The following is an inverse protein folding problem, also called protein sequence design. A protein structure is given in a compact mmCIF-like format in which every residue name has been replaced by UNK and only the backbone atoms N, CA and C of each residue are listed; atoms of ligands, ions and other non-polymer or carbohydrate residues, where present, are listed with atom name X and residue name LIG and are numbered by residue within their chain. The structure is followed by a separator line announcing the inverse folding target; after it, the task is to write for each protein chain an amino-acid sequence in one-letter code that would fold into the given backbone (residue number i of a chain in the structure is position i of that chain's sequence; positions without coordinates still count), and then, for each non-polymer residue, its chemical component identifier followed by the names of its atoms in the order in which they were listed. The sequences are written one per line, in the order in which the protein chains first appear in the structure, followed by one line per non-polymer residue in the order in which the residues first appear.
data_IF_105085475477
#
_entry.id   IF_105085475477
#
_cell.length_a   1.000
_cell.length_b   1.000
_cell.length_c   1.000
_cell.angle_alpha   90.00
_cell.angle_beta   90.00
_cell.angle_gamma   90.00
#
_symmetry.space_group_name_H-M   'P 1'
#
loop_
_entity.id
_entity.type
_entity.pdbx_description
1 polymer ?
#
# COMPACT_ATOMS: atom_id res chain seq x y z
N UNK A 1 -21.63 -0.39 -18.30
CA UNK A 1 -21.13 -1.78 -19.37
C UNK A 1 -22.90 -2.50 -19.87
N UNK A 2 -22.72 -2.15 -21.11
CA UNK A 2 -24.07 -2.80 -21.80
C UNK A 2 -23.76 -4.16 -22.47
N UNK A 3 -22.72 -4.68 -21.73
CA UNK A 3 -22.07 -5.90 -22.78
C UNK A 3 -22.91 -6.75 -21.40
N UNK A 4 -24.07 -7.88 -22.29
CA UNK A 4 -24.99 -9.11 -21.65
C UNK A 4 -26.21 -8.67 -20.69
N UNK A 5 -26.11 -7.44 -20.88
CA UNK A 5 -28.28 -7.08 -20.70
C UNK A 5 -27.97 -6.91 -19.10
N UNK A 6 -26.90 -6.37 -18.61
CA UNK A 6 -27.10 -5.81 -17.05
C UNK A 6 -27.28 -4.38 -17.71
N UNK A 7 -28.50 -3.29 -17.72
CA UNK A 7 -28.69 -1.85 -17.81
C UNK A 7 -28.62 -1.78 -16.91
N UNK A 8 -27.83 -2.53 -15.69
CA UNK A 8 -28.51 -1.52 -14.25
C UNK A 8 -26.91 -1.84 -13.53
N UNK A 9 -26.03 -1.68 -13.83
CA UNK A 9 -24.81 -1.81 -13.50
C UNK A 9 -24.04 0.03 -13.30
N UNK A 10 -23.77 0.46 -12.13
CA UNK A 10 -23.33 1.83 -12.34
C UNK A 10 -21.71 1.44 -11.63
N UNK A 11 -20.81 1.56 -12.45
CA UNK A 11 -19.39 1.98 -11.64
C UNK A 11 -18.45 3.05 -11.43
N UNK A 12 -18.35 3.58 -9.99
CA UNK A 12 -17.84 4.60 -9.44
C UNK A 12 -16.99 4.64 -8.96
N UNK A 13 -16.10 5.44 -8.60
CA UNK A 13 -14.68 5.25 -7.95
C UNK A 13 -15.42 6.19 -6.13
N UNK A 14 -14.71 4.97 -5.40
CA UNK A 14 -15.89 5.23 -3.81
C UNK A 14 -15.11 6.89 -3.04
N UNK A 15 -16.01 6.91 -2.43
CA UNK A 15 -15.40 8.07 -1.81
C UNK A 15 -14.48 7.62 -0.53
N UNK A 16 -14.70 5.95 -0.06
CA UNK A 16 -14.04 6.06 1.26
C UNK A 16 -12.71 5.43 0.70
N UNK A 17 -12.16 4.80 -0.29
CA UNK A 17 -11.06 4.72 -0.54
C UNK A 17 -10.36 5.02 -2.11
N UNK A 18 -9.13 4.84 -2.28
CA UNK A 18 -9.10 4.51 -4.28
C UNK A 18 -9.56 3.44 -4.42
N UNK A 19 -11.12 2.94 -4.80
CA UNK A 19 -11.48 1.70 -5.30
C UNK A 19 -12.41 2.04 -6.21
N UNK A 20 -12.66 0.99 -6.90
CA UNK A 20 -13.70 1.01 -7.79
C UNK A 20 -15.20 -0.14 -7.36
N UNK A 21 -15.95 1.36 -6.81
CA UNK A 21 -17.23 0.67 -6.70
C UNK A 21 -18.00 0.45 -7.64
N UNK A 22 -18.62 -0.56 -7.68
CA UNK A 22 -20.09 -1.45 -8.56
C UNK A 22 -21.04 -1.59 -7.78
N UNK A 23 -22.08 -0.34 -8.04
CA UNK A 23 -23.69 -0.34 -7.55
C UNK A 23 -24.64 -0.77 -8.57
N UNK A 24 -25.66 -1.58 -8.17
CA UNK A 24 -26.34 -2.69 -8.74
C UNK A 24 -27.78 -1.57 -8.40
N UNK A 25 -28.83 -0.91 -9.86
CA UNK A 25 -30.01 -0.63 -9.37
C UNK A 25 -30.40 -2.40 -9.88
N UNK A 26 -31.02 -2.90 -8.94
CA UNK A 26 -32.31 -3.83 -9.33
C UNK A 26 -33.82 -3.18 -10.14
N UNK A 27 -33.62 -2.98 -11.39
CA UNK A 27 -34.91 -2.36 -12.07
C UNK A 27 -36.17 -3.14 -12.43
N UNK A 28 -35.63 -4.21 -11.94
CA UNK A 28 -36.68 -5.77 -12.62
C UNK A 28 -36.74 -5.86 -14.01
N UNK A 29 -36.12 -4.99 -14.92
CA UNK A 29 -36.18 -5.09 -16.48
C UNK A 29 -35.19 -6.08 -16.88
N UNK A 30 -35.99 -7.50 -18.28
CA UNK A 30 -35.09 -7.43 -19.08
C UNK A 30 -34.85 -7.09 -20.04
N UNK A 31 -33.56 -7.90 -20.99
CA UNK A 31 -33.60 -7.66 -22.44
C UNK A 31 -33.32 -8.62 -23.41
N UNK A 32 -33.16 -8.68 -24.01
CA UNK A 32 -32.91 -9.96 -24.96
C UNK A 32 -31.69 -10.35 -24.75
N UNK A 33 -30.29 -9.70 -24.24
CA UNK A 33 -29.29 -10.03 -23.48
C UNK A 33 -29.16 -10.73 -22.29
N UNK A 34 -29.89 -10.53 -21.62
CA UNK A 34 -30.79 -10.86 -19.96
C UNK A 34 -30.25 -12.34 -19.72
N UNK A 35 -29.64 -13.02 -19.12
CA UNK A 35 -29.23 -14.41 -19.06
C UNK A 35 -29.88 -15.16 -17.77
N UNK A 36 -30.53 -16.47 -18.31
CA UNK A 36 -31.43 -17.16 -18.36
C UNK A 36 -31.34 -17.93 -16.66
N UNK A 37 -30.48 -17.71 -16.33
CA UNK A 37 -29.44 -17.66 -15.16
C UNK A 37 -29.71 -17.07 -13.87
N UNK A 38 -29.74 -15.52 -14.47
CA UNK A 38 -29.92 -14.61 -13.55
C UNK A 38 -31.54 -14.17 -13.38
N UNK A 39 -32.12 -14.86 -13.93
CA UNK A 39 -34.18 -14.69 -13.54
C UNK A 39 -34.13 -15.10 -11.79
N UNK A 40 -35.36 -15.20 -11.47
CA UNK A 40 -36.08 -15.30 -10.47
C UNK A 40 -35.30 -14.91 -8.88
N UNK A 41 -34.42 -14.17 -8.87
CA UNK A 41 -33.58 -13.47 -7.65
C UNK A 41 -32.59 -14.99 -7.89
N UNK A 42 -31.59 -15.17 -8.77
CA UNK A 42 -31.03 -16.14 -8.97
C UNK A 42 -31.10 -17.43 -8.86
N UNK A 43 -32.08 -17.94 -8.44
CA UNK A 43 -32.57 -18.88 -8.83
C UNK A 43 -32.64 -19.63 -10.40
N UNK A 44 -32.72 -19.05 -11.15
CA UNK A 44 -32.47 -19.42 -12.71
C UNK A 44 -33.87 -19.66 -12.91
N UNK A 45 -33.98 -20.03 -14.68
CA UNK A 45 -35.05 -20.90 -14.93
C UNK A 45 -34.36 -22.37 -15.16
N UNK A 46 -35.02 -23.00 -14.80
CA UNK A 46 -34.52 -25.06 -15.08
C UNK A 46 -34.95 -24.97 -16.42
N UNK A 47 -34.39 -25.44 -17.47
CA UNK A 47 -34.16 -25.87 -18.25
C UNK A 47 -33.86 -27.17 -18.94
N UNK A 48 -34.17 -28.01 -17.90
CA UNK A 48 -34.48 -29.45 -17.86
C UNK A 48 -35.46 -30.36 -17.52
N UNK A 49 -36.46 -30.72 -17.94
CA UNK A 49 -36.44 -30.21 -19.44
C UNK A 49 -37.18 -29.13 -19.77
N UNK A 50 -36.95 -28.36 -21.36
CA UNK A 50 -36.62 -27.19 -21.33
C UNK A 50 -37.60 -26.93 -22.59
N UNK A 51 -38.91 -27.65 -22.70
CA UNK A 51 -39.64 -28.19 -23.45
C UNK A 51 -41.13 -28.04 -23.28
N UNK A 52 -41.76 -26.42 -24.03
CA UNK A 52 -43.25 -26.51 -24.07
C UNK A 52 -44.08 -26.94 -25.12
N UNK A 53 -45.07 -27.68 -24.53
CA UNK A 53 -45.97 -28.29 -26.07
C UNK A 53 -47.24 -26.55 -26.33
N UNK A 54 -47.31 -26.84 -27.77
CA UNK A 54 -48.07 -25.68 -28.43
C UNK A 54 -49.02 -26.69 -28.86
N UNK A 55 -49.93 -26.64 -28.73
CA UNK A 55 -50.87 -27.23 -29.50
C UNK A 55 -52.90 -27.17 -29.62
N UNK A 56 -53.10 -27.33 -31.07
CA UNK A 56 -55.01 -26.76 -30.72
C UNK A 56 -55.68 -28.02 -30.75
N UNK A 57 -54.83 -29.61 -30.04
CA UNK A 57 -55.92 -30.51 -29.84
C UNK A 57 -56.46 -31.15 -31.17
N UNK A 58 -55.66 -30.96 -32.19
CA UNK A 58 -55.81 -31.16 -33.88
C UNK A 58 -54.56 -31.52 -34.49
N UNK A 59 -54.49 -30.19 -35.35
CA UNK A 59 -53.38 -31.17 -36.44
C UNK A 59 -52.11 -29.96 -36.18
N UNK A 60 -52.10 -29.30 -34.90
CA UNK A 60 -50.95 -28.34 -34.09
C UNK A 60 -50.79 -29.08 -32.94
N UNK A 61 -49.52 -29.90 -33.09
CA UNK A 61 -49.13 -30.41 -32.02
C UNK A 61 -47.06 -29.99 -32.06
N UNK A 62 -47.08 -29.06 -31.71
CA UNK A 62 -45.36 -28.23 -31.76
C UNK A 62 -44.61 -28.39 -30.19
N UNK A 63 -43.60 -29.48 -29.85
CA UNK A 63 -42.55 -29.52 -28.80
C UNK A 63 -41.95 -27.87 -29.27
N UNK A 64 -41.51 -27.03 -28.50
CA UNK A 64 -40.77 -25.85 -28.21
C UNK A 64 -39.45 -26.79 -27.68
N UNK A 65 -38.38 -26.66 -28.03
CA UNK A 65 -37.05 -26.45 -26.87
C UNK A 65 -36.43 -25.48 -26.92
N UNK A 66 -36.25 -25.42 -25.70
CA UNK A 66 -35.33 -23.84 -25.07
C UNK A 66 -34.54 -24.42 -24.37
N UNK A 67 -33.57 -25.80 -24.88
CA UNK A 67 -32.76 -26.34 -23.66
C UNK A 67 -31.28 -25.79 -24.20
N UNK A 68 -30.91 -25.36 -25.18
CA UNK A 68 -30.12 -24.39 -25.64
C UNK A 68 -29.97 -22.96 -25.83
N UNK A 69 -30.90 -22.25 -25.27
CA UNK A 69 -30.73 -20.82 -24.72
C UNK A 69 -29.86 -20.62 -23.64
N UNK A 70 -29.12 -19.76 -23.64
CA UNK A 70 -28.69 -19.38 -22.34
C UNK A 70 -29.26 -17.76 -22.04
N UNK A 71 -29.70 -16.83 -22.80
CA UNK A 71 -30.20 -15.80 -22.92
C UNK A 71 -32.10 -15.54 -23.26
N UNK A 72 -32.76 -14.66 -22.95
CA UNK A 72 -34.05 -14.19 -22.90
C UNK A 72 -33.97 -14.24 -24.54
N UNK A 73 -32.72 -13.64 -25.39
CA UNK A 73 -33.27 -13.25 -26.96
C UNK A 73 -33.49 -14.60 -27.60
N UNK A 74 -32.16 -15.58 -26.93
CA UNK A 74 -32.13 -17.08 -27.39
C UNK A 74 -33.64 -17.74 -27.71
N UNK A 75 -34.00 -17.47 -26.27
CA UNK A 75 -35.71 -17.94 -26.38
C UNK A 75 -36.84 -17.79 -27.21
N UNK A 76 -36.31 -16.70 -27.17
CA UNK A 76 -37.52 -15.60 -28.40
C UNK A 76 -37.63 -16.06 -29.23
N UNK A 77 -36.44 -16.34 -29.69
CA UNK A 77 -35.65 -16.84 -31.07
C UNK A 77 -35.95 -18.13 -31.22
N UNK A 78 -35.76 -18.98 -30.36
CA UNK A 78 -36.12 -20.54 -30.34
C UNK A 78 -37.48 -20.80 -30.23
N UNK A 79 -38.24 -19.87 -29.50
CA UNK A 79 -39.92 -20.45 -29.59
C UNK A 79 -40.29 -19.83 -31.40
N UNK A 80 -39.77 -18.69 -31.81
CA UNK A 80 -40.13 -17.96 -33.05
C UNK A 80 -40.06 -18.88 -34.17
N UNK A 81 -38.56 -19.26 -34.01
CA UNK A 81 -38.32 -20.09 -35.25
C UNK A 81 -39.13 -21.22 -35.41
N UNK A 82 -39.52 -22.08 -34.23
CA UNK A 82 -39.91 -23.41 -34.36
C UNK A 82 -41.61 -23.16 -34.46
N UNK A 83 -42.36 -22.37 -33.90
CA UNK A 83 -43.78 -21.70 -34.47
C UNK A 83 -43.73 -21.41 -35.81
N UNK A 84 -43.06 -21.11 -36.46
CA UNK A 84 -43.21 -20.41 -37.82
C UNK A 84 -42.79 -22.02 -38.80
N UNK A 85 -41.75 -22.49 -38.53
CA UNK A 85 -41.31 -23.65 -39.25
C UNK A 85 -42.81 -24.85 -39.08
N UNK A 86 -43.38 -24.78 -37.78
CA UNK A 86 -44.99 -25.32 -37.61
C UNK A 86 -46.31 -24.76 -38.84
N UNK A 87 -45.60 -23.59 -39.18
CA UNK A 87 -46.69 -23.17 -40.00
C UNK A 87 -47.88 -22.10 -39.31
N UNK A 88 -47.15 -21.41 -37.64
CA UNK A 88 -48.29 -20.66 -37.24
C UNK A 88 -47.31 -19.60 -36.74
N UNK A 89 -46.77 -18.99 -37.82
CA UNK A 89 -45.94 -17.28 -37.57
C UNK A 89 -46.31 -16.47 -37.13
N UNK A 90 -47.93 -16.49 -36.88
CA UNK A 90 -48.52 -15.40 -37.00
C UNK A 90 -48.21 -15.33 -35.06
N UNK A 91 -47.82 -16.41 -34.36
CA UNK A 91 -47.79 -16.31 -33.00
C UNK A 91 -46.64 -16.06 -32.51
N UNK A 92 -46.41 -15.25 -31.97
CA UNK A 92 -45.03 -14.59 -31.85
C UNK A 92 -44.80 -13.81 -30.17
N UNK A 93 -43.54 -15.37 -29.28
CA UNK A 93 -42.68 -14.48 -27.78
C UNK A 93 -42.16 -13.48 -28.39
N UNK A 94 -42.52 -12.39 -27.10
CA UNK A 94 -41.32 -11.50 -27.24
C UNK A 94 -41.77 -10.75 -25.83
N UNK A 95 -40.85 -9.85 -25.04
CA UNK A 95 -40.24 -9.13 -24.13
C UNK A 95 -41.99 -8.04 -23.87
N UNK A 96 -42.44 -7.85 -22.97
CA UNK A 96 -43.88 -7.20 -22.50
C UNK A 96 -43.28 -5.96 -22.82
N UNK A 97 -44.62 -5.29 -22.60
CA UNK A 97 -44.62 -3.77 -22.77
C UNK A 97 -43.98 -3.10 -21.63
N UNK A 98 -43.95 -3.76 -20.25
CA UNK A 98 -43.07 -3.82 -19.27
C UNK A 98 -41.69 -3.80 -19.01
N UNK A 99 -41.05 -4.85 -20.21
CA UNK A 99 -40.02 -4.96 -20.19
C UNK A 99 -39.89 -5.99 -18.56
N UNK A 100 -40.77 -6.68 -18.01
CA UNK A 100 -40.34 -7.49 -16.49
C UNK A 100 -40.61 -8.89 -17.15
N UNK A 101 -41.42 -9.38 -17.93
CA UNK A 101 -41.66 -10.74 -18.36
C UNK A 101 -41.84 -11.07 -20.01
N UNK A 102 -41.66 -12.83 -20.10
CA UNK A 102 -42.40 -12.81 -21.74
C UNK A 102 -44.15 -12.63 -21.77
N UNK A 103 -44.46 -12.21 -23.49
CA UNK A 103 -45.52 -12.46 -23.77
C UNK A 103 -45.65 -13.47 -24.74
N UNK A 104 -46.68 -13.83 -25.05
CA UNK A 104 -46.99 -14.59 -26.56
C UNK A 104 -48.24 -13.78 -26.97
N UNK A 105 -48.26 -13.56 -27.98
CA UNK A 105 -49.31 -12.91 -28.84
C UNK A 105 -49.81 -13.58 -30.36
N UNK A 106 -50.61 -14.10 -30.35
CA UNK A 106 -51.39 -13.92 -32.05
C UNK A 106 -51.96 -12.66 -32.48
N UNK A 107 -51.04 -12.01 -33.57
CA UNK A 107 -50.91 -11.22 -34.32
C UNK A 107 -52.02 -11.03 -35.24
N UNK A 108 -52.71 -11.95 -35.57
CA UNK A 108 -54.36 -12.35 -36.26
C UNK A 108 -55.40 -12.05 -35.87
N UNK A 109 -55.14 -11.72 -34.16
CA UNK A 109 -56.46 -10.97 -33.53
C UNK A 109 -57.69 -12.47 -33.59
N UNK A 110 -57.61 -13.44 -34.34
CA UNK A 110 -58.58 -14.66 -34.57
C UNK A 110 -58.21 -15.56 -33.55
N UNK A 111 -59.09 -16.12 -32.69
CA UNK A 111 -58.43 -17.51 -31.67
C UNK A 111 -58.12 -18.55 -32.78
N UNK A 112 -56.95 -19.30 -32.51
CA UNK A 112 -56.68 -20.31 -33.12
C UNK A 112 -56.81 -21.72 -32.52
N UNK A 113 -57.69 -21.20 -30.61
CA UNK A 113 -57.84 -22.10 -29.91
C UNK A 113 -56.52 -23.21 -29.38
N UNK A 114 -55.16 -22.68 -29.73
CA UNK A 114 -54.05 -22.68 -29.36
C UNK A 114 -54.03 -22.96 -27.71
N UNK A 115 -53.51 -23.85 -27.46
CA UNK A 115 -53.21 -23.89 -25.50
C UNK A 115 -51.95 -24.76 -25.86
N UNK A 116 -51.00 -23.82 -24.86
CA UNK A 116 -49.46 -23.58 -24.25
C UNK A 116 -49.53 -24.68 -22.86
N UNK A 117 -48.77 -25.65 -23.25
CA UNK A 117 -48.82 -26.49 -22.21
C UNK A 117 -47.07 -27.15 -21.22
N UNK A 118 -46.75 -27.33 -20.56
CA UNK A 118 -45.70 -28.01 -19.94
C UNK A 118 -45.69 -29.57 -20.36
N UNK A 119 -44.30 -30.27 -21.36
CA UNK A 119 -44.29 -31.52 -21.20
C UNK A 119 -44.18 -32.03 -20.22
N UNK A 120 -44.36 -33.85 -20.36
CA UNK A 120 -43.92 -34.85 -19.30
C UNK A 120 -42.59 -34.38 -18.68
N UNK A 121 -43.01 -34.64 -17.03
CA UNK A 121 -41.42 -34.00 -16.35
C UNK A 121 -40.79 -32.12 -16.53
N UNK A 122 -42.01 -31.36 -17.38
CA UNK A 122 -41.34 -30.07 -17.10
C UNK A 122 -42.19 -28.96 -16.42
N UNK A 123 -41.85 -27.88 -16.02
CA UNK A 123 -42.48 -27.05 -15.34
C UNK A 123 -42.45 -25.73 -15.97
N UNK A 124 -41.96 -25.46 -17.35
CA UNK A 124 -41.32 -24.17 -18.05
C UNK A 124 -42.55 -23.23 -18.23
N UNK A 125 -43.41 -23.96 -18.94
CA UNK A 125 -44.71 -23.11 -19.18
C UNK A 125 -45.02 -22.78 -18.10
N UNK A 126 -45.05 -23.40 -17.00
CA UNK A 126 -46.01 -22.79 -15.54
C UNK A 126 -44.98 -21.66 -15.06
N UNK A 127 -44.08 -22.04 -14.92
CA UNK A 127 -42.66 -21.17 -14.65
C UNK A 127 -42.79 -19.71 -14.79
N UNK A 128 -42.51 -19.79 -16.13
CA UNK A 128 -42.79 -18.39 -17.34
C UNK A 128 -44.39 -17.65 -16.90
N UNK A 129 -45.42 -18.35 -16.51
CA UNK A 129 -46.96 -18.07 -16.68
C UNK A 129 -47.37 -18.22 -17.84
N UNK A 130 -47.10 -18.57 -18.70
CA UNK A 130 -47.37 -18.91 -20.08
C UNK A 130 -47.90 -20.22 -20.25
N UNK A 131 -48.61 -20.97 -19.11
CA UNK A 131 -49.54 -22.16 -19.77
C UNK A 131 -50.61 -21.50 -19.52
N UNK A 132 -51.50 -22.41 -20.67
CA UNK A 132 -53.09 -21.98 -20.49
C UNK A 132 -53.61 -21.46 -22.39
N UNK A 133 -54.96 -20.88 -22.29
CA UNK A 133 -55.59 -20.85 -23.88
C UNK A 133 -54.98 -19.38 -24.08
N UNK A 134 -54.29 -19.46 -25.46
CA UNK A 134 -53.39 -18.47 -26.14
C UNK A 134 -54.90 -17.73 -26.67
N UNK A 135 -55.34 -16.33 -26.23
CA UNK A 135 -56.50 -15.96 -26.76
C UNK A 135 -56.84 -14.56 -25.85
N UNK A 136 -56.32 -13.42 -26.88
CA UNK A 136 -55.05 -13.59 -28.39
C UNK A 136 -53.98 -13.84 -27.37
N UNK A 137 -53.76 -13.61 -26.63
CA UNK A 137 -51.88 -13.13 -25.89
C UNK A 137 -52.36 -14.04 -24.53
N UNK A 138 -50.92 -14.70 -24.45
CA UNK A 138 -50.78 -15.28 -22.99
C UNK A 138 -49.49 -14.28 -22.44
N UNK A 139 -50.12 -13.79 -21.08
CA UNK A 139 -49.12 -12.91 -20.40
C UNK A 139 -47.97 -13.38 -19.67
N UNK A 140 -46.86 -13.47 -19.16
CA UNK A 140 -46.02 -14.05 -18.63
C UNK A 140 -45.74 -13.20 -17.12
N UNK A 141 -45.68 -14.08 -16.41
CA UNK A 141 -45.05 -13.42 -14.88
C UNK A 141 -44.10 -12.65 -15.09
N UNK A 142 -43.77 -12.00 -13.64
CA UNK A 142 -42.25 -10.57 -13.92
C UNK A 142 -41.24 -11.82 -13.48
N UNK A 143 -40.28 -11.75 -14.09
CA UNK A 143 -39.30 -12.21 -13.97
C UNK A 143 -37.90 -11.96 -13.39
N UNK A 144 -38.15 -10.90 -12.60
CA UNK A 144 -37.34 -10.50 -11.93
C UNK A 144 -35.58 -10.92 -11.64
N UNK A 145 -35.46 -10.56 -12.84
CA UNK A 145 -33.79 -10.69 -12.63
C UNK A 145 -32.68 -9.79 -11.70
N UNK A 146 -31.64 -10.48 -11.36
CA UNK A 146 -30.24 -9.94 -10.43
C UNK A 146 -29.43 -9.45 -11.31
N UNK A 147 -28.25 -8.69 -11.23
CA UNK A 147 -27.31 -8.29 -11.83
C UNK A 147 -26.24 -9.17 -11.20
N UNK A 148 -26.12 -10.25 -11.91
CA UNK A 148 -25.15 -11.54 -11.72
C UNK A 148 -24.01 -11.58 -12.80
N UNK A 149 -22.73 -11.78 -12.56
CA UNK A 149 -21.53 -11.55 -13.59
C UNK A 149 -20.50 -11.81 -13.15
N UNK A 150 -19.14 -12.09 -13.67
CA UNK A 150 -17.93 -12.70 -12.98
C UNK A 150 -17.50 -11.71 -13.90
N UNK A 151 -16.51 -11.29 -12.81
CA UNK A 151 -15.02 -10.19 -13.54
C UNK A 151 -14.07 -11.13 -13.15
N UNK A 152 -13.72 -11.91 -15.10
CA UNK A 152 -12.50 -12.57 -15.01
C UNK A 152 -11.29 -11.83 -16.00
N UNK A 153 -10.02 -12.23 -16.30
CA UNK A 153 -9.24 -11.55 -17.24
C UNK A 153 -8.97 -13.16 -18.08
N UNK A 154 -9.18 -12.45 -19.46
CA UNK A 154 -8.49 -13.38 -20.44
C UNK A 154 -6.73 -13.50 -20.27
N UNK A 155 -6.38 -12.51 -19.91
CA UNK A 155 -5.07 -12.55 -19.57
C UNK A 155 -4.39 -11.26 -19.09
N UNK A 156 -3.59 -11.10 -18.78
CA UNK A 156 -2.91 -9.64 -17.50
C UNK A 156 -3.38 -9.74 -16.19
N UNK A 157 -3.24 -8.57 -15.49
CA UNK A 157 -3.63 -8.54 -14.08
C UNK A 157 -4.87 -7.23 -13.87
N UNK A 158 -5.68 -7.00 -15.05
CA UNK A 158 -5.90 -5.52 -14.61
C UNK A 158 -7.42 -5.40 -14.14
N UNK A 159 -7.72 -6.24 -13.83
CA UNK A 159 -9.10 -6.26 -12.91
C UNK A 159 -8.17 -6.91 -11.54
N UNK A 160 -7.21 -7.64 -11.46
CA UNK A 160 -6.98 -7.80 -9.87
C UNK A 160 -6.27 -6.10 -9.75
N UNK A 161 -5.21 -5.69 -10.45
CA UNK A 161 -4.85 -4.19 -10.12
C UNK A 161 -5.97 -3.21 -10.01
N UNK A 162 -6.79 -3.49 -10.62
CA UNK A 162 -8.12 -2.70 -9.88
C UNK A 162 -8.96 -3.41 -8.75
N UNK A 163 -8.66 -3.98 -8.50
CA UNK A 163 -9.50 -4.72 -6.61
C UNK A 163 -10.51 -5.11 -7.46
N UNK A 164 -10.92 -5.77 -8.44
CA UNK A 164 -12.51 -6.02 -9.11
C UNK A 164 -12.50 -7.52 -9.67
N UNK A 165 -11.40 -8.18 -9.25
CA UNK A 165 -11.35 -9.47 -9.74
C UNK A 165 -12.26 -10.38 -9.16
N UNK A 166 -13.50 -10.86 -9.26
CA UNK A 166 -14.46 -11.40 -8.30
C UNK A 166 -15.60 -11.53 -9.17
N UNK A 167 -16.44 -12.46 -8.80
CA UNK A 167 -18.17 -12.54 -8.98
C UNK A 167 -19.08 -11.51 -8.09
N UNK A 168 -19.58 -11.24 -8.94
CA UNK A 168 -20.87 -9.80 -8.47
C UNK A 168 -22.25 -10.39 -8.56
N UNK A 169 -22.85 -10.35 -7.41
CA UNK A 169 -24.41 -10.71 -7.17
C UNK A 169 -25.06 -9.24 -6.45
N UNK A 170 -24.33 -8.76 -6.07
CA UNK A 170 -24.80 -7.02 -5.27
C UNK A 170 -23.74 -6.15 -5.50
N UNK A 171 -24.41 -5.11 -4.68
CA UNK A 171 -23.11 -3.65 -4.74
C UNK A 171 -21.92 -4.28 -4.04
N UNK A 172 -21.20 -4.30 -4.51
CA UNK A 172 -19.34 -4.65 -4.48
C UNK A 172 -18.84 -3.34 -4.60
N UNK A 173 -17.73 -3.19 -2.97
CA UNK A 173 -16.85 -2.15 -2.93
C UNK A 173 -15.33 -3.28 -3.64
N UNK A 174 -14.72 -2.42 -4.51
CA UNK A 174 -13.38 -2.85 -4.64
C UNK A 174 -12.66 -3.11 -4.08
N UNK A 175 -11.59 -3.69 -3.73
CA UNK A 175 -9.83 -3.47 -3.24
C UNK A 175 -9.66 -1.91 -3.36
N UNK A 176 -9.00 -1.42 -2.74
CA UNK A 176 -8.31 -0.55 -2.47
C UNK A 176 -6.50 -0.78 -3.48
N UNK A 177 -6.86 0.30 -4.99
CA UNK A 177 -5.83 0.45 -5.77
C UNK A 177 -4.33 0.87 -5.70
N UNK A 178 -4.43 1.42 -4.49
CA UNK A 178 -3.35 2.12 -3.73
C UNK A 178 -2.33 2.50 -4.81
N UNK A 179 -2.63 3.62 -5.55
CA UNK A 179 -2.02 3.71 -6.62
C UNK A 179 -0.91 4.95 -6.34
N UNK A 180 0.25 4.40 -6.99
CA UNK A 180 1.45 4.92 -6.49
C UNK A 180 1.81 5.93 -7.32
N UNK A 181 2.27 6.86 -6.70
CA UNK A 181 2.82 8.16 -7.60
C UNK A 181 4.21 7.89 -8.69
N UNK A 182 4.42 8.63 -9.70
CA UNK A 182 5.10 8.84 -10.74
C UNK A 182 5.63 10.32 -10.96
N UNK A 183 6.61 10.89 -11.34
CA UNK A 183 6.86 12.20 -12.00
C UNK A 183 6.17 12.61 -12.61
N UNK A 184 5.08 12.04 -13.32
CA UNK A 184 4.11 12.87 -14.73
C UNK A 184 2.96 12.51 -13.66
N UNK A 185 2.51 12.06 -12.19
CA UNK A 185 1.52 12.72 -11.40
C UNK A 185 0.96 14.08 -11.21
N UNK A 186 0.01 14.14 -11.59
CA UNK A 186 -0.61 15.79 -11.53
C UNK A 186 -0.87 16.07 -9.76
N UNK A 187 -0.51 17.20 -9.75
CA UNK A 187 -0.80 17.66 -8.19
C UNK A 187 -1.93 17.40 -8.06
N UNK A 188 -3.09 18.00 -9.03
CA UNK A 188 -4.37 18.46 -9.57
C UNK A 188 -5.22 16.73 -8.94
N UNK A 189 -4.51 15.66 -8.80
CA UNK A 189 -5.12 14.49 -8.77
C UNK A 189 -4.87 14.10 -6.98
N UNK A 190 -3.94 14.82 -6.17
CA UNK A 190 -3.76 14.66 -5.15
C UNK A 190 -5.31 14.61 -4.02
N UNK A 191 -5.07 14.28 -3.25
CA UNK A 191 -6.38 14.60 -2.08
C UNK A 191 -7.54 13.72 -2.21
N UNK A 192 -7.36 13.28 -3.00
CA UNK A 192 -8.77 11.72 -3.99
C UNK A 192 -9.22 12.90 -4.93
N UNK A 193 -8.02 13.53 -5.69
CA UNK A 193 -8.96 14.18 -6.93
C UNK A 193 -9.12 15.50 -6.41
N UNK A 194 -9.20 16.42 -5.21
CA UNK A 194 -9.49 17.67 -4.67
C UNK A 194 -8.52 18.68 -5.15
N UNK A 195 -7.22 17.97 -5.34
CA UNK A 195 -5.73 18.99 -5.78
C UNK A 195 -5.29 19.30 -4.62
N UNK A 196 -4.48 19.45 -4.81
CA UNK A 196 -3.13 20.66 -3.23
C UNK A 196 -3.78 21.80 -3.61
N UNK A 197 -4.17 22.35 -2.42
CA UNK A 197 -4.61 23.71 -2.42
C UNK A 197 -3.55 24.88 -2.56
N UNK A 198 -3.70 26.10 -3.57
CA UNK A 198 -2.97 27.12 -3.73
C UNK A 198 -2.36 27.29 -2.66
N UNK A 199 -0.72 27.25 -2.21
CA UNK A 199 -0.09 28.20 -0.63
C UNK A 199 1.27 28.32 -1.38
N UNK A 200 1.22 28.73 -0.18
CA UNK A 200 2.91 28.57 0.24
C UNK A 200 3.62 27.63 0.86
N UNK A 201 5.03 26.99 0.36
CA UNK A 201 5.72 25.79 1.57
C UNK A 201 7.18 26.50 1.72
N UNK A 202 7.22 26.72 3.14
CA UNK A 202 8.30 27.18 3.72
C UNK A 202 9.12 26.22 4.30
N UNK A 203 9.98 26.59 3.46
CA UNK A 203 11.39 25.66 3.88
C UNK A 203 12.40 26.26 4.45
N UNK A 204 12.94 25.74 5.51
CA UNK A 204 14.16 26.52 6.31
C UNK A 204 15.37 25.73 6.30
N UNK A 205 16.22 25.64 6.09
CA UNK A 205 17.49 25.31 5.76
C UNK A 205 18.68 26.22 6.57
N UNK A 206 19.01 25.92 8.10
CA UNK A 206 19.51 26.17 8.92
C UNK A 206 19.41 27.84 8.73
N UNK A 207 20.37 28.75 8.50
CA UNK A 207 19.99 30.50 8.46
C UNK A 207 18.97 30.85 7.11
N UNK A 208 19.24 29.96 6.24
CA UNK A 208 18.55 30.13 4.90
C UNK A 208 16.68 29.72 4.98
N UNK A 209 16.10 30.86 4.42
CA UNK A 209 14.59 30.37 4.27
C UNK A 209 14.20 30.45 2.62
N UNK A 210 13.58 29.47 1.57
CA UNK A 210 13.08 29.75 0.22
C UNK A 210 11.47 29.19 0.65
N UNK A 211 10.68 29.81 0.10
CA UNK A 211 8.99 30.16 -0.18
C UNK A 211 8.86 29.38 -1.60
N UNK A 212 8.40 28.32 -1.61
CA UNK A 212 7.55 27.78 -3.06
C UNK A 212 6.23 27.80 -2.78
N UNK A 213 5.96 28.61 -4.36
CA UNK A 213 4.66 29.00 -4.32
C UNK A 213 4.11 27.37 -5.13
N UNK A 214 2.97 26.80 -4.20
CA UNK A 214 2.40 25.36 -5.06
C UNK A 214 1.42 26.29 -5.90
N UNK A 215 0.99 26.84 -5.87
CA UNK A 215 -0.36 27.74 -6.75
C UNK A 215 0.93 28.42 -7.88
N UNK A 216 1.98 28.19 -8.65
CA UNK A 216 2.31 28.26 -9.37
C UNK A 216 2.21 28.10 -10.44
N UNK A 217 1.76 28.07 -12.04
CA UNK A 217 1.11 27.37 -12.57
C UNK A 217 2.06 26.86 -13.72
N UNK A 218 3.68 26.66 -13.31
CA UNK A 218 4.41 25.84 -13.77
C UNK A 218 5.04 25.12 -12.96
N UNK A 219 3.96 25.01 -11.55
CA UNK A 219 4.01 23.38 -10.47
C UNK A 219 2.86 23.04 -10.87
N UNK A 220 2.94 22.25 -12.12
CA UNK A 220 1.76 21.11 -12.22
C UNK A 220 1.65 19.61 -12.04
N UNK A 221 2.88 18.94 -12.39
CA UNK A 221 3.46 17.67 -11.58
C UNK A 221 4.34 17.43 -10.60
N UNK A 222 4.03 16.30 -10.44
CA UNK A 222 5.45 15.81 -9.00
C UNK A 222 6.44 16.08 -9.29
N UNK A 223 7.27 15.57 -10.91
CA UNK A 223 8.70 16.08 -11.16
C UNK A 223 8.69 17.78 -11.64
N UNK A 224 7.70 18.73 -11.48
CA UNK A 224 7.71 20.03 -11.82
C UNK A 224 8.26 20.64 -10.29
N UNK A 225 7.30 19.96 -9.22
CA UNK A 225 7.68 20.14 -7.87
C UNK A 225 8.67 19.67 -7.48
N UNK A 226 9.81 18.47 -7.40
CA UNK A 226 10.96 18.20 -7.37
C UNK A 226 11.82 19.10 -7.57
N UNK A 227 11.47 19.59 -8.77
CA UNK A 227 12.42 20.36 -9.83
C UNK A 227 12.61 21.85 -9.04
N UNK A 228 11.15 22.62 -8.67
CA UNK A 228 10.86 23.47 -7.91
C UNK A 228 12.10 23.58 -6.61
N UNK A 229 11.92 22.43 -5.84
CA UNK A 229 12.48 22.09 -4.50
C UNK A 229 14.51 22.41 -5.12
N UNK A 230 14.32 21.64 -5.84
CA UNK A 230 15.81 20.98 -6.86
C UNK A 230 16.66 22.10 -6.82
N UNK A 231 15.60 23.21 -7.39
CA UNK A 231 16.46 24.74 -8.02
C UNK A 231 16.75 26.08 -6.80
N UNK A 232 16.28 25.52 -5.50
CA UNK A 232 16.47 26.60 -4.52
C UNK A 232 17.82 26.44 -4.20
N UNK A 233 18.51 25.53 -4.41
CA UNK A 233 20.09 25.89 -3.87
C UNK A 233 20.30 25.86 -2.44
N UNK A 234 19.41 24.57 -1.54
CA UNK A 234 19.79 24.24 -0.42
C UNK A 234 20.29 22.84 -0.53
N UNK A 235 21.01 22.37 0.12
CA UNK A 235 21.66 21.17 -0.03
C UNK A 235 20.27 19.85 0.32
N UNK A 236 19.33 20.19 -0.29
CA UNK A 236 18.65 18.99 0.01
C UNK A 236 18.29 18.09 -0.83
N UNK A 237 17.53 16.92 -1.11
CA UNK A 237 16.76 16.16 -2.23
C UNK A 237 14.96 15.54 -2.05
N UNK A 238 14.84 16.20 -2.76
CA UNK A 238 13.31 16.28 -3.33
C UNK A 238 13.09 14.67 -4.40
N UNK A 239 12.31 13.75 -3.65
CA UNK A 239 12.28 12.31 -4.73
C UNK A 239 10.85 11.88 -3.87
N UNK A 240 10.18 10.98 -4.93
CA UNK A 240 9.30 10.41 -4.52
C UNK A 240 10.01 8.77 -3.57
N UNK A 241 9.08 8.99 -2.45
CA UNK A 241 9.24 8.02 -1.59
C UNK A 241 9.80 6.05 -1.86
N UNK A 242 10.36 5.29 -0.95
CA UNK A 242 10.67 4.25 -1.59
C UNK A 242 9.39 3.64 -1.93
N UNK A 243 8.37 3.37 -1.10
CA UNK A 243 6.89 3.21 -1.06
C UNK A 243 6.09 3.75 -2.66
N UNK A 244 6.53 4.70 -3.21
CA UNK A 244 5.86 5.18 -4.57
C UNK A 244 4.21 6.16 -3.62
N UNK A 245 4.24 6.38 -2.82
CA UNK A 245 3.08 6.88 -1.64
C UNK A 245 3.27 7.98 -1.31
N UNK A 246 4.39 9.06 -1.27
CA UNK A 246 4.20 9.83 -0.95
C UNK A 246 5.66 10.65 -1.43
N UNK A 247 6.03 12.19 -1.38
CA UNK A 247 7.24 12.94 -1.96
C UNK A 247 7.99 12.90 -0.38
N UNK A 248 9.70 12.69 -0.50
CA UNK A 248 10.43 12.53 0.40
C UNK A 248 11.49 13.63 0.69
N UNK A 249 11.60 14.59 1.31
CA UNK A 249 12.79 15.53 1.36
C UNK A 249 13.88 15.03 2.24
N UNK A 250 15.03 14.99 2.13
CA UNK A 250 16.17 14.85 2.38
C UNK A 250 17.07 16.02 2.80
N UNK A 251 17.49 15.92 4.30
CA UNK A 251 18.63 16.81 4.25
C UNK A 251 20.01 16.11 4.00
N UNK A 252 20.69 17.05 3.01
CA UNK A 252 21.98 16.02 3.14
C UNK A 252 23.22 16.87 3.67
N UNK A 253 22.75 18.41 4.60
CA UNK A 253 23.70 18.93 5.53
C UNK A 253 23.58 18.19 6.74
N UNK A 254 24.59 17.56 7.18
CA UNK A 254 24.08 17.36 8.46
C UNK A 254 24.57 18.00 9.81
N UNK A 255 24.72 19.21 9.59
CA UNK A 255 25.05 20.73 10.67
C UNK A 255 24.57 21.39 10.32
N UNK A 256 23.14 21.75 9.61
CA UNK A 256 21.87 22.32 9.51
C UNK A 256 20.76 21.74 9.64
N UNK A 257 19.77 22.17 10.56
CA UNK A 257 18.73 21.94 10.47
C UNK A 257 17.57 22.24 9.35
N UNK A 258 16.44 21.15 8.68
CA UNK A 258 15.71 21.51 7.45
C UNK A 258 14.61 21.52 8.48
N UNK A 259 13.55 22.70 8.24
CA UNK A 259 12.05 22.53 8.75
C UNK A 259 11.21 23.04 7.20
N UNK A 260 10.18 22.42 7.33
CA UNK A 260 9.43 22.46 6.27
C UNK A 260 8.45 23.14 6.97
N UNK A 261 7.38 24.18 6.67
CA UNK A 261 5.96 25.01 7.55
C UNK A 261 5.06 25.64 6.34
N UNK A 262 3.69 25.54 7.06
CA UNK A 262 3.25 25.91 5.90
C UNK A 262 3.23 27.43 5.97
N UNK A 263 3.75 28.25 4.73
CA UNK A 263 3.84 29.45 4.36
C UNK A 263 2.42 30.53 4.45
N UNK A 264 1.67 31.07 5.21
CA UNK A 264 0.85 31.63 5.64
C UNK A 264 -0.37 30.34 6.08
N UNK A 265 -1.75 30.78 5.64
CA UNK A 265 -2.75 30.18 6.43
C UNK A 265 -3.10 29.00 5.65
N UNK A 266 -2.50 28.70 4.14
CA UNK A 266 -3.00 27.31 3.71
C UNK A 266 -2.01 26.24 4.01
N UNK A 267 -2.63 25.00 4.61
CA UNK A 267 -1.72 23.93 5.12
C UNK A 267 -1.48 23.28 3.54
N UNK A 268 -0.49 23.18 2.84
CA UNK A 268 0.10 22.96 1.81
C UNK A 268 1.14 22.02 2.42
N UNK A 269 2.13 22.20 3.32
CA UNK A 269 3.28 21.48 3.88
C UNK A 269 2.41 20.18 4.02
N UNK A 270 1.17 20.32 5.25
CA UNK A 270 0.86 19.00 5.79
C UNK A 270 0.00 18.60 4.89
N UNK A 271 -0.38 18.95 3.87
CA UNK A 271 -1.65 17.98 2.70
C UNK A 271 -0.42 17.06 2.13
N UNK A 272 0.85 17.99 1.81
CA UNK A 272 1.81 17.12 1.23
C UNK A 272 2.78 16.28 2.14
N UNK A 273 1.88 16.14 3.58
CA UNK A 273 2.30 14.98 4.75
C UNK A 273 3.75 15.27 4.79
N UNK A 274 4.50 16.00 4.37
CA UNK A 274 6.31 16.64 4.31
C UNK A 274 6.12 18.26 5.76
N UNK A 275 5.31 18.00 6.09
CA UNK A 275 5.01 19.02 7.58
C UNK A 275 6.02 18.95 8.58
N UNK A 276 6.91 19.55 8.95
CA UNK A 276 7.76 19.08 10.42
C UNK A 276 9.46 19.08 9.89
N UNK A 277 9.99 18.77 10.60
CA UNK A 277 11.41 18.65 10.64
C UNK A 277 12.72 17.65 10.52
N UNK A 278 13.73 17.64 10.01
CA UNK A 278 14.71 16.11 10.14
C UNK A 278 15.42 15.98 11.47
N UNK A 279 15.48 16.69 12.63
CA UNK A 279 16.28 16.93 13.60
C UNK A 279 15.29 17.11 14.91
N UNK A 280 15.97 17.05 15.49
CA UNK A 280 15.22 17.11 17.02
C UNK A 280 14.93 18.66 17.78
N UNK A 281 15.85 19.33 17.17
CA UNK A 281 16.32 20.86 17.57
C UNK A 281 14.60 21.39 16.76
N UNK A 282 14.79 21.47 15.26
CA UNK A 282 13.84 21.95 14.55
C UNK A 282 12.54 21.47 14.85
N UNK A 283 12.42 20.29 15.69
CA UNK A 283 11.49 19.48 15.87
C UNK A 283 10.58 20.61 16.73
N UNK A 284 11.41 20.67 17.72
CA UNK A 284 11.46 21.13 18.94
C UNK A 284 10.67 22.92 18.71
N UNK A 285 11.15 23.48 17.37
CA UNK A 285 11.08 24.81 16.41
C UNK A 285 9.80 24.86 16.27
N UNK A 286 9.73 23.85 15.00
CA UNK A 286 8.47 23.47 14.40
C UNK A 286 7.33 23.76 15.79
N UNK A 287 7.61 23.17 16.67
CA UNK A 287 6.66 22.42 17.66
C UNK A 287 5.81 23.98 18.69
N UNK A 288 7.44 24.52 18.61
CA UNK A 288 7.23 25.99 19.13
C UNK A 288 6.10 26.89 18.24
N UNK A 289 6.82 27.09 16.99
CA UNK A 289 5.38 27.78 16.09
C UNK A 289 4.33 27.25 16.28
N UNK A 290 3.90 25.98 16.43
CA UNK A 290 2.22 25.07 16.36
C UNK A 290 1.75 25.70 17.62
N UNK A 291 2.44 25.32 18.67
CA UNK A 291 1.87 26.08 19.60
C UNK A 291 1.49 27.74 19.84
N UNK A 292 2.45 28.61 19.58
CA UNK A 292 2.29 29.45 18.96
C UNK A 292 0.98 30.29 18.85
N UNK A 293 0.55 29.71 17.22
CA UNK A 293 -0.22 29.93 16.25
C UNK A 293 -1.75 28.64 16.70
N UNK A 294 -1.49 28.28 18.21
CA UNK A 294 -2.72 26.98 17.94
C UNK A 294 -2.73 26.19 17.35
N UNK A 295 -1.73 25.85 16.85
CA UNK A 295 -2.48 24.59 15.64
C UNK A 295 -2.06 23.18 15.94
N UNK A 296 -3.51 22.92 16.53
CA UNK A 296 -3.61 21.12 17.02
C UNK A 296 -3.20 20.64 15.73
N UNK A 297 -3.35 20.77 15.09
CA UNK A 297 -3.59 19.58 13.53
C UNK A 297 -1.62 19.80 13.47
N UNK A 298 -0.61 20.36 13.22
CA UNK A 298 0.67 20.65 13.22
C UNK A 298 1.06 19.78 14.88
N UNK A 299 0.38 20.16 15.81
CA UNK A 299 0.96 19.34 17.11
C UNK A 299 0.75 17.95 17.18
N UNK A 300 0.00 17.33 16.36
CA UNK A 300 -1.03 16.14 15.79
C UNK A 300 0.09 15.38 15.31
N UNK A 301 0.82 16.11 14.15
CA UNK A 301 1.73 15.55 13.38
C UNK A 301 2.92 15.41 13.35
N UNK A 302 3.54 16.09 14.55
CA UNK A 302 4.80 16.50 14.90
C UNK A 302 5.26 15.25 15.92
N UNK A 303 3.80 14.53 16.45
CA UNK A 303 4.23 13.52 17.24
C UNK A 303 5.31 11.94 16.50
N UNK A 304 4.72 11.71 15.12
CA UNK A 304 5.40 10.66 14.27
C UNK A 304 6.66 11.08 14.33
N UNK A 305 7.14 12.29 14.00
CA UNK A 305 8.44 13.03 14.24
C UNK A 305 9.27 12.90 15.04
N UNK A 306 8.64 13.22 16.14
CA UNK A 306 9.02 12.95 17.30
C UNK A 306 9.72 10.96 18.18
N UNK A 307 8.29 10.54 17.32
CA UNK A 307 9.18 9.03 17.76
C UNK A 307 9.62 8.82 16.51
N UNK A 308 9.72 8.99 15.33
CA UNK A 308 11.15 8.87 14.40
C UNK A 308 12.43 9.55 15.32
N UNK A 309 12.80 10.50 15.80
CA UNK A 309 13.82 11.13 16.58
C UNK A 309 14.09 10.68 17.82
N UNK A 310 13.22 10.37 18.53
CA UNK A 310 13.20 9.69 19.72
C UNK A 310 14.13 8.04 19.28
N UNK A 311 13.54 7.26 18.16
CA UNK A 311 14.11 6.37 17.48
C UNK A 311 15.58 6.47 17.22
N UNK A 312 16.05 7.59 16.43
CA UNK A 312 17.15 7.96 16.51
C UNK A 312 18.36 8.13 17.21
N UNK A 313 17.43 8.97 18.28
CA UNK A 313 18.23 9.22 19.22
C UNK A 313 18.72 8.06 19.87
N UNK A 314 17.89 7.23 20.72
CA UNK A 314 17.89 5.58 21.40
C UNK A 314 19.35 5.34 20.21
N UNK A 315 19.29 4.68 18.84
CA UNK A 315 20.38 4.57 18.13
C UNK A 315 21.25 4.93 18.51
N UNK A 316 22.09 6.21 18.45
CA UNK A 316 23.05 7.03 18.91
C UNK A 316 23.44 6.72 20.20
N UNK A 317 22.63 6.53 21.09
CA UNK A 317 22.93 6.36 22.79
C UNK A 317 23.29 4.66 22.59
N UNK A 318 22.48 4.00 22.33
CA UNK A 318 23.18 2.39 22.17
C UNK A 318 24.82 2.92 21.08
N UNK A 319 25.08 3.31 20.02
CA UNK A 319 26.04 3.37 19.64
C UNK A 319 27.04 3.77 20.82
N UNK A 320 27.35 4.92 21.60
CA UNK A 320 27.88 5.59 22.44
C UNK A 320 28.42 5.01 23.51
N UNK A 321 27.63 4.33 23.85
CA UNK A 321 27.71 3.41 24.78
C UNK A 321 28.72 2.19 24.84
N UNK A 322 28.61 1.63 23.40
CA UNK A 322 29.21 0.65 23.25
C UNK A 322 30.47 1.19 22.83
N UNK A 323 31.15 2.27 22.09
CA UNK A 323 32.12 2.81 22.39
C UNK A 323 32.96 2.91 23.85
N UNK A 324 31.56 3.20 24.90
CA UNK A 324 32.39 3.47 25.91
C UNK A 324 32.70 2.40 26.90
N UNK A 325 32.57 1.39 26.40
CA UNK A 325 32.42 -0.13 27.10
C UNK A 325 33.80 -0.56 26.35
N UNK A 326 34.02 0.07 24.91
CA UNK A 326 35.52 -0.37 24.36
C UNK A 326 36.67 0.41 24.76
N UNK A 327 35.91 1.68 25.64
CA UNK A 327 36.99 2.68 25.97
C UNK A 327 37.30 2.15 27.30
N UNK A 328 36.85 1.77 28.00
CA UNK A 328 36.84 0.90 29.43
C UNK A 328 37.81 -0.57 29.40
N UNK A 329 37.55 -0.95 28.75
CA UNK A 329 38.13 -2.36 28.19
C UNK A 329 39.55 -2.04 28.17
N UNK A 330 39.91 -1.15 27.00
CA UNK A 330 41.34 -0.41 26.46
C UNK A 330 41.59 -0.18 27.68
N UNK A 331 41.84 0.46 28.02
CA UNK A 331 42.05 1.69 29.49
C UNK A 331 42.15 0.28 30.46
N UNK A 332 41.93 -0.68 31.22
CA UNK A 332 42.20 -1.96 31.73
C UNK A 332 43.42 -2.55 31.02
N UNK A 333 42.86 -2.55 30.17
CA UNK A 333 43.96 -3.39 29.26
C UNK A 333 45.39 -2.63 29.15
N UNK A 334 45.23 -1.30 29.33
CA UNK A 334 46.67 -0.26 29.35
C UNK A 334 46.63 -0.45 30.34
N UNK A 335 46.20 -0.51 31.58
CA UNK A 335 46.68 0.18 32.66
C UNK A 335 47.04 -2.06 33.13
N UNK A 336 46.89 -2.88 32.85
CA UNK A 336 47.64 -4.09 33.03
C UNK A 336 48.77 -4.01 32.40
N UNK A 337 48.93 -3.29 30.88
CA UNK A 337 50.44 -3.46 30.79
C UNK A 337 51.38 -2.63 31.03
N UNK A 338 50.79 -1.06 31.15
CA UNK A 338 51.51 -0.82 32.15
C UNK A 338 52.20 -1.19 33.26
N UNK A 339 51.70 -2.08 34.07
CA UNK A 339 52.11 -2.77 35.34
C UNK A 339 52.85 -3.81 35.14
N UNK A 340 52.87 -4.53 34.01
CA UNK A 340 53.71 -5.50 33.44
C UNK A 340 55.19 -4.82 32.71
N UNK A 341 54.77 -3.75 32.22
CA UNK A 341 55.94 -3.01 31.69
C UNK A 341 56.76 -2.49 32.94
N UNK A 342 56.64 -2.24 33.90
CA UNK A 342 57.08 -1.54 35.15
C UNK A 342 57.45 -2.88 35.74
N UNK A 343 56.92 -3.80 36.09
CA UNK A 343 57.70 -5.01 36.71
C UNK A 343 59.02 -5.55 35.68
N UNK A 344 58.56 -5.74 34.57
CA UNK A 344 59.53 -5.80 33.59
C UNK A 344 61.01 -4.99 33.76
N UNK A 345 60.73 -3.92 33.61
CA UNK A 345 61.56 -2.58 33.86
C UNK A 345 62.61 -2.86 35.27
N UNK A 346 61.73 -3.11 36.44
CA UNK A 346 62.44 -3.55 37.65
C UNK A 346 62.80 -4.64 37.48
N UNK A 347 62.91 -5.77 37.15
CA UNK A 347 63.24 -6.68 36.83
C UNK A 347 64.91 -6.70 36.21
N UNK A 348 65.07 -5.81 34.88
CA UNK A 348 66.34 -5.36 33.89
C UNK A 348 67.20 -4.47 34.62
N UNK A 349 66.75 -3.40 35.33
CA UNK A 349 67.05 -2.75 35.82
C UNK A 349 67.05 -1.96 37.47
N UNK A 350 66.48 -2.96 38.23
CA UNK A 350 67.09 -2.69 39.71
C UNK A 350 67.81 -3.38 40.43
N UNK A 351 69.07 -2.70 40.69
CA UNK A 351 69.86 -3.55 41.54
C UNK A 351 69.56 -4.32 42.59
N UNK A 352 70.17 -5.91 42.21
CA UNK A 352 69.73 -6.43 44.12
C UNK A 352 70.88 -6.32 44.77
N UNK A 353 69.86 -5.28 45.88
CA UNK A 353 70.79 -4.46 46.99
C UNK A 353 71.91 -5.54 47.60
N UNK A 354 71.02 -6.76 48.10
CA UNK A 354 71.91 -7.91 48.56
C UNK A 354 72.98 -7.93 47.91
N UNK A 355 72.82 -8.25 46.81
CA UNK A 355 74.06 -8.62 46.13
C UNK A 355 75.19 -7.15 46.04
N UNK A 356 74.70 -6.33 46.08
CA UNK A 356 75.69 -5.22 45.59
C UNK A 356 76.48 -4.42 47.27
N UNK A 357 75.61 -4.74 48.35
CA UNK A 357 76.18 -4.77 49.43
C UNK A 357 77.08 -5.18 49.65
N UNK A 358 77.16 -6.14 49.39
CA UNK A 358 78.23 -8.00 49.54
C UNK A 358 78.99 -7.50 48.75
N UNK A 359 78.85 -7.19 47.34
CA UNK A 359 80.03 -6.72 46.83
C UNK A 359 80.60 -5.33 47.08
N UNK A 360 79.90 -4.63 47.29
CA UNK A 360 80.89 -3.60 47.89
C UNK A 360 81.54 -3.48 49.29
N UNK A 361 80.90 -4.37 50.20
CA UNK A 361 81.39 -4.39 51.71
C UNK A 361 82.92 -5.60 51.28
N UNK A 362 82.75 -6.13 50.17
CA UNK A 362 84.05 -6.89 49.78
C UNK A 362 85.16 -6.10 49.17
N UNK A 363 84.78 -5.23 48.35
CA UNK A 363 85.09 -4.22 47.74
C UNK A 363 85.89 -3.05 49.02
N UNK A 364 85.42 -2.82 49.98
CA UNK A 364 85.99 -1.73 51.11
C UNK A 364 87.11 -2.56 51.58
N UNK A 365 86.63 -3.94 52.43
CA UNK A 365 87.42 -5.09 52.75
C UNK A 365 88.98 -5.10 52.18
N UNK A 366 88.81 -5.24 50.83
CA UNK A 366 90.11 -5.56 49.83
C UNK A 366 90.76 -4.14 50.00
N UNK A 367 89.73 -3.08 50.09
CA UNK A 367 90.58 -1.58 49.58
C UNK A 367 91.17 -1.08 51.04
N UNK A 368 90.42 -1.64 52.14
CA UNK A 368 91.34 -1.61 53.45
C UNK A 368 92.25 -2.68 53.69
N UNK A 369 92.60 -3.46 53.07
CA UNK A 369 93.73 -4.62 53.41
C UNK A 369 94.86 -4.02 52.56
N UNK A 370 94.49 -3.52 51.18
CA UNK A 370 95.12 -2.99 50.59
C UNK A 370 95.96 -1.93 50.65
N UNK A 371 95.45 -1.16 51.61
CA UNK A 371 95.84 0.04 52.22
C UNK A 371 96.95 -0.18 53.47
N UNK A 372 96.20 -0.92 54.23
CA UNK A 372 96.96 -1.67 55.29
C UNK A 372 98.22 -2.01 54.87
N UNK A 373 98.11 -3.08 53.80
CA UNK A 373 99.30 -3.60 53.14
C UNK A 373 100.71 -2.55 52.58
N UNK A 374 99.84 -1.64 52.15
CA UNK A 374 100.51 -0.53 51.38
C UNK A 374 101.48 0.46 53.07
N UNK A 375 100.52 0.38 53.82
CA UNK A 375 101.23 1.27 55.33
C UNK A 375 101.94 0.41 55.44
N UNK A 376 101.74 -0.83 55.62
CA UNK A 376 103.11 -1.87 56.36
C UNK A 376 104.09 -1.83 55.47
N UNK A 377 104.14 -1.96 54.42
CA UNK A 377 105.39 -1.62 53.25
C UNK A 377 105.82 -0.20 53.64
N UNK A 378 104.74 0.66 53.67
CA UNK A 378 105.73 2.16 54.43
C UNK A 378 106.42 2.52 55.37
N UNK A 379 106.33 1.52 56.52
CA UNK A 379 106.44 1.57 58.07
C UNK A 379 108.06 0.47 57.70
N UNK A 380 108.89 1.69 57.92
CA UNK A 380 110.40 0.61 58.30
C UNK A 380 110.14 -0.04 59.85
N UNK A 381 110.29 -1.26 59.79
CA UNK A 381 110.82 -1.28 61.29
C UNK A 381 112.24 -1.50 61.46
N UNK A 382 113.05 -0.64 61.72
CA UNK A 382 114.45 -0.02 62.06
C UNK A 382 115.07 -1.02 62.74
N UNK A 383 114.82 -2.41 63.08
CA UNK A 383 115.03 -3.66 63.50
C UNK A 383 115.32 -4.68 62.58
N UNK A 384 114.83 -4.62 61.26
CA UNK A 384 115.20 -5.29 60.34
C UNK A 384 116.46 -4.82 59.26
N UNK A 385 116.89 -3.37 59.58
CA UNK A 385 117.96 -2.92 58.23
C UNK A 385 118.98 -3.26 59.24
N UNK A 386 118.98 -4.19 60.53
CA UNK A 386 120.65 -4.32 61.28
C UNK A 386 120.79 -5.87 61.42
N UNK A 387 120.88 -6.53 60.43
CA UNK A 387 121.49 -8.01 60.22
C UNK A 387 122.58 -7.61 59.09
#
# INVERSE_FOLDING_TARGET
MTANGITNLNAIVSEANNSIQFNVTNDGLISNNTLIENLFETSGLNLNPGVINLTDGAAIDVNIDFSSAATIGEMITAFNTQIASAGVANVQMAINGSSTGLDIVDANGVPLNLNISDTSGGNLAATLGLQGLLNPALFGVDLNPTAHFNVAEAGGTTAEDLGILTEFKHDFLGDDINPVLTLNSALSDFGNGLGLPGGILDIWHGDSNVQIDISDPSIVTVQDFINAISLTGLDIEASINAAGTGIQIVNNDPYRSLTIEDGGDVPVAKELGVYGSSDMVGSFFVLGNALKNDDREAVGLLIENFDEIINKLLSKVAVTGSKAIRLEETKNRLMSQELIFTERLSEVEDADMTKLITDLSTYETNYQAALLAAAKIIQPSLLDFLR
#
